data_IF_909755495222
#
_entry.id   IF_909755495222
#
_cell.length_a   1.000
_cell.length_b   1.000
_cell.length_c   1.000
_cell.angle_alpha   90.00
_cell.angle_beta   90.00
_cell.angle_gamma   90.00
#
_symmetry.space_group_name_H-M   'P 1'
#
loop_
_entity.id
_entity.type
_entity.pdbx_description
1 polymer ?
#
# COMPACT_ATOMS: atom_id res chain seq x y z
N UNK A 1 25.10 -8.35 11.24
CA UNK A 1 24.79 -8.28 9.27
C UNK A 1 24.41 -6.58 9.22
N UNK A 2 25.20 -6.34 8.47
CA UNK A 2 24.51 -4.90 7.98
C UNK A 2 23.67 -4.10 8.20
N UNK A 3 22.96 -3.28 8.72
CA UNK A 3 21.23 -2.33 8.57
C UNK A 3 21.36 -1.91 6.82
N UNK A 4 20.61 -2.52 6.22
CA UNK A 4 20.17 -2.51 5.27
C UNK A 4 19.06 -0.91 5.63
N UNK A 5 18.75 0.17 5.66
CA UNK A 5 17.77 1.21 5.39
C UNK A 5 16.16 0.44 4.92
N UNK A 6 15.86 0.51 5.81
CA UNK A 6 14.28 -0.35 5.97
C UNK A 6 13.48 0.63 4.71
N UNK A 7 13.29 0.00 3.70
CA UNK A 7 12.59 0.53 2.28
C UNK A 7 10.86 0.57 2.85
N UNK A 8 10.32 -0.23 3.74
CA UNK A 8 9.09 0.02 4.53
C UNK A 8 8.88 0.90 5.20
N UNK A 9 8.04 2.05 4.77
CA UNK A 9 7.59 3.60 5.18
C UNK A 9 6.12 3.04 6.50
N UNK A 10 5.22 2.28 5.93
CA UNK A 10 4.24 1.66 6.41
C UNK A 10 4.22 0.25 6.88
N UNK A 11 3.68 -0.25 7.58
CA UNK A 11 3.33 -2.18 7.66
C UNK A 11 2.19 -2.08 8.57
N UNK A 12 0.86 -2.47 8.48
CA UNK A 12 0.08 -2.73 9.46
C UNK A 12 -1.33 -4.19 8.78
N UNK A 13 -1.86 -4.43 9.79
CA UNK A 13 -2.82 -5.64 9.42
C UNK A 13 -4.13 -5.01 9.93
N UNK A 14 -5.14 -5.02 8.57
CA UNK A 14 -6.35 -4.74 8.58
C UNK A 14 -7.19 -5.67 8.49
N UNK A 15 -8.50 -5.53 8.94
CA UNK A 15 -9.57 -6.58 8.61
C UNK A 15 -10.73 -5.90 7.52
N UNK A 16 -10.79 -6.53 6.66
CA UNK A 16 -11.98 -5.92 5.97
C UNK A 16 -13.22 -5.88 6.69
N UNK A 17 -14.17 -4.65 6.39
CA UNK A 17 -15.35 -4.24 6.72
C UNK A 17 -16.35 -4.12 6.69
N UNK A 18 -15.84 -3.91 5.37
CA UNK A 18 -17.34 -3.39 4.03
C UNK A 18 -16.37 -3.38 2.82
N UNK A 19 -17.11 -4.00 2.08
CA UNK A 19 -16.91 -4.38 0.36
C UNK A 19 -18.38 -3.91 -0.78
N UNK A 20 -17.29 -2.38 -1.29
CA UNK A 20 -18.68 -2.05 -2.31
C UNK A 20 -18.37 -2.18 -3.72
N UNK A 21 -18.90 -3.46 -4.81
CA UNK A 21 -18.83 -3.43 -5.81
C UNK A 21 -20.09 -2.87 -7.00
N UNK A 22 -20.75 -1.96 -6.31
CA UNK A 22 -22.26 -1.96 -6.90
C UNK A 22 -21.79 -0.88 -7.96
N UNK A 23 -20.71 -0.28 -8.37
CA UNK A 23 -20.60 0.70 -9.46
C UNK A 23 -19.80 0.46 -10.64
N UNK A 24 -18.59 -0.61 -10.46
CA UNK A 24 -17.80 -1.17 -11.73
C UNK A 24 -17.39 -2.78 -11.52
N UNK A 25 -17.63 -3.31 -12.77
CA UNK A 25 -17.36 -4.87 -12.50
C UNK A 25 -16.46 -5.66 -12.52
N UNK A 26 -15.04 -5.18 -11.99
CA UNK A 26 -13.66 -5.41 -12.26
C UNK A 26 -13.28 -4.67 -10.81
N UNK A 27 -13.95 -3.61 -10.41
CA UNK A 27 -12.99 -2.66 -9.08
C UNK A 27 -14.47 -2.74 -7.87
N UNK A 28 -13.49 -2.80 -6.66
CA UNK A 28 -14.45 -2.90 -5.85
C UNK A 28 -13.59 -1.98 -4.79
N UNK A 29 -14.40 -1.08 -3.88
CA UNK A 29 -13.78 -0.33 -3.11
C UNK A 29 -14.16 -0.90 -1.78
N UNK A 30 -13.04 -1.44 -1.02
CA UNK A 30 -13.40 -1.93 0.22
C UNK A 30 -12.72 -0.49 1.24
N UNK A 31 -13.15 -1.19 2.46
CA UNK A 31 -13.27 -0.78 3.92
C UNK A 31 -12.48 -1.66 4.68
N UNK A 32 -11.48 -1.21 5.56
CA UNK A 32 -10.80 -1.56 6.58
C UNK A 32 -10.56 -1.14 7.50
N UNK A 33 -10.15 -1.88 8.76
CA UNK A 33 -10.14 -1.10 10.18
C UNK A 33 -8.83 -1.79 10.65
N UNK A 34 -7.61 -1.44 10.80
CA UNK A 34 -6.50 -1.69 11.75
C UNK A 34 -6.60 -2.80 12.99
N UNK A 35 -6.36 -3.82 13.30
CA UNK A 35 -6.26 -4.50 14.39
C UNK A 35 -5.98 -4.14 15.79
N UNK A 36 -5.74 -2.67 16.27
CA UNK A 36 -5.59 -1.67 16.84
C UNK A 36 -6.45 -1.05 17.32
N UNK A 37 -7.49 -0.98 16.12
CA UNK A 37 -8.61 0.35 15.90
C UNK A 37 -8.36 2.07 15.75
N UNK A 38 -7.16 2.12 15.38
CA UNK A 38 -6.27 3.50 15.08
C UNK A 38 -6.38 3.92 13.71
N UNK A 39 -6.61 3.24 12.64
CA UNK A 39 -6.35 3.25 11.39
C UNK A 39 -7.58 2.58 10.86
N UNK A 40 -7.53 3.37 10.10
CA UNK A 40 -8.87 3.32 8.57
C UNK A 40 -8.73 3.52 7.54
N UNK A 41 -8.74 2.19 7.01
CA UNK A 41 -8.31 2.64 5.60
C UNK A 41 -9.54 2.43 4.17
N UNK A 42 -9.67 3.07 3.28
CA UNK A 42 -9.99 2.61 2.11
C UNK A 42 -9.43 2.31 0.74
N UNK A 43 -9.87 1.38 0.21
CA UNK A 43 -9.10 0.78 -0.93
C UNK A 43 -9.73 0.50 -1.84
N UNK A 44 -9.49 1.27 -3.25
CA UNK A 44 -10.03 0.34 -4.87
C UNK A 44 -9.30 -0.65 -4.88
N UNK A 45 -9.64 -1.86 -5.32
CA UNK A 45 -9.17 -3.14 -5.55
C UNK A 45 -9.46 -3.49 -6.86
N UNK A 46 -8.58 -4.11 -7.59
CA UNK A 46 -9.06 -5.00 -8.77
C UNK A 46 -9.58 -6.32 -8.51
N UNK A 47 -10.37 -6.69 -8.47
CA UNK A 47 -11.04 -8.02 -7.94
C UNK A 47 -10.82 -9.48 -8.84
N UNK A 48 -10.80 -9.22 -10.19
CA UNK A 48 -10.35 -10.71 -11.09
C UNK A 48 -9.08 -10.78 -10.76
N UNK A 49 -8.03 -10.17 -10.14
CA UNK A 49 -6.43 -10.35 -9.50
C UNK A 49 -6.11 -10.15 -8.33
N UNK A 50 -7.53 -9.59 -7.50
CA UNK A 50 -6.83 -9.92 -5.61
C UNK A 50 -8.38 -9.60 -5.09
N UNK A 51 -9.23 -11.04 -4.87
CA UNK A 51 -10.20 -11.46 -4.53
C UNK A 51 -10.44 -11.12 -3.43
N UNK A 52 -10.88 -10.62 -2.97
CA UNK A 52 -11.35 -9.99 -1.30
C UNK A 52 -12.57 -10.05 -0.72
N UNK A 53 -12.81 -10.30 0.71
CA UNK A 53 -14.04 -10.29 1.38
C UNK A 53 -13.99 -9.53 2.63
N UNK A 54 -15.26 -9.36 2.73
CA UNK A 54 -15.66 -9.09 4.34
C UNK A 54 -15.35 -10.10 5.43
N UNK A 55 -14.57 -9.69 6.41
CA UNK A 55 -13.70 -10.64 7.71
C UNK A 55 -12.51 -10.86 6.93
N UNK A 56 -11.89 -10.65 5.96
CA UNK A 56 -10.36 -10.95 5.18
C UNK A 56 -9.51 -10.39 6.34
N UNK A 57 -8.62 -10.58 6.80
CA UNK A 57 -7.36 -10.12 7.23
C UNK A 57 -6.29 -9.51 6.11
N UNK A 58 -5.99 -8.68 5.66
CA UNK A 58 -4.80 -7.91 4.88
C UNK A 58 -3.59 -7.48 6.03
N UNK A 59 -2.77 -7.97 5.54
CA UNK A 59 -1.44 -7.50 5.79
C UNK A 59 -0.89 -6.28 4.60
N UNK A 60 -1.24 -5.06 4.66
CA UNK A 60 -0.56 -3.83 4.10
C UNK A 60 1.00 -3.45 4.37
N UNK A 61 1.40 -3.23 3.66
CA UNK A 61 2.98 -3.09 3.72
C UNK A 61 2.95 -1.49 2.50
N UNK A 62 3.70 -0.46 2.81
CA UNK A 62 3.91 0.75 1.90
C UNK A 62 5.59 0.84 1.44
N UNK A 63 6.16 1.04 0.95
CA UNK A 63 7.61 1.20 0.24
C UNK A 63 7.54 1.90 -0.36
N UNK A 64 9.13 2.05 -0.86
CA UNK A 64 9.58 3.78 -1.54
C UNK A 64 10.32 2.58 -2.72
N UNK A 65 10.88 1.71 -2.35
CA UNK A 65 11.61 0.59 -3.50
C UNK A 65 11.64 -0.67 -2.99
N UNK A 66 11.72 -1.37 -4.42
CA UNK A 66 11.73 -3.27 -3.81
C UNK A 66 12.63 -4.07 -4.06
N UNK A 67 13.76 -3.42 -4.02
CA UNK A 67 14.92 -3.51 -3.43
C UNK A 67 15.55 -4.07 -2.32
N UNK A 68 15.73 -5.21 -1.74
CA UNK A 68 15.67 -5.79 -0.27
C UNK A 68 16.60 -4.84 0.66
N UNK A 69 17.65 -4.44 -0.38
CA UNK A 69 18.83 -3.07 -0.10
C UNK A 69 18.17 -2.05 0.44
N UNK A 70 16.80 -1.53 0.19
CA UNK A 70 16.78 0.13 0.30
C UNK A 70 17.24 0.66 -0.80
N UNK A 71 17.90 0.53 -1.51
CA UNK A 71 18.37 1.41 -2.94
C UNK A 71 17.04 1.84 -3.71
N UNK A 72 16.84 3.00 -3.69
CA UNK A 72 16.00 3.22 -4.78
C UNK A 72 16.12 2.81 -5.84
N UNK A 73 14.89 2.76 -6.30
CA UNK A 73 14.53 2.57 -8.03
C UNK A 73 15.47 3.82 -8.70
N UNK A 74 16.51 3.74 -9.70
CA UNK A 74 16.65 4.65 -10.26
C UNK A 74 16.13 5.06 -11.28
N UNK A 75 16.03 6.41 -11.88
CA UNK A 75 15.15 6.42 -13.33
C UNK A 75 15.27 6.27 -14.53
N UNK A 76 15.60 4.31 -14.00
CA UNK A 76 15.54 3.12 -15.20
C UNK A 76 13.79 2.84 -15.33
N UNK A 77 13.88 2.90 -17.00
CA UNK A 77 12.55 2.44 -16.79
C UNK A 77 11.90 1.39 -16.65
N UNK A 78 10.90 1.13 -16.56
CA UNK A 78 9.98 -0.12 -16.19
C UNK A 78 10.96 -1.36 -16.95
N UNK A 79 11.46 -2.47 -16.17
CA UNK A 79 11.74 -3.87 -16.90
C UNK A 79 10.78 -5.11 -15.88
N UNK A 80 10.46 -5.77 -17.07
CA UNK A 80 9.24 -7.18 -16.58
C UNK A 80 11.00 -7.78 -15.73
N UNK A 81 11.19 -7.65 -14.95
CA UNK A 81 12.39 -8.68 -14.01
C UNK A 81 12.13 -10.22 -14.42
N UNK A 82 10.85 -10.41 -14.02
CA UNK A 82 10.59 -12.11 -14.17
C UNK A 82 10.86 -12.39 -15.61
N UNK A 83 11.58 -12.16 -16.82
CA UNK A 83 11.91 -12.74 -17.79
C UNK A 83 13.81 -12.53 -17.95
N UNK A 84 14.44 -12.31 -17.02
CA UNK A 84 15.87 -12.23 -16.80
C UNK A 84 16.34 -12.73 -16.47
N UNK A 85 17.53 -13.89 -17.22
CA UNK A 85 18.02 -15.10 -16.67
C UNK A 85 18.27 -15.12 -15.68
N UNK A 86 18.67 -13.83 -14.71
CA UNK A 86 19.26 -13.93 -13.00
C UNK A 86 18.63 -12.80 -12.69
N UNK A 87 17.09 -12.68 -12.59
CA UNK A 87 16.45 -11.68 -12.27
C UNK A 87 16.24 -11.64 -10.62
N UNK A 88 17.24 -10.83 -9.70
CA UNK A 88 16.98 -10.43 -8.14
C UNK A 88 15.66 -10.47 -7.71
N UNK A 89 15.50 -11.28 -6.52
CA UNK A 89 14.14 -11.95 -5.94
C UNK A 89 13.92 -10.21 -5.71
N UNK A 90 12.55 -9.65 -5.48
CA UNK A 90 12.34 -8.02 -5.17
C UNK A 90 11.37 -8.85 -3.98
N UNK A 91 11.19 -7.79 -3.06
CA UNK A 91 10.01 -7.84 -1.95
C UNK A 91 8.72 -7.92 -2.43
N UNK A 92 8.61 -8.13 -3.62
CA UNK A 92 7.18 -8.02 -4.46
C UNK A 92 6.97 -9.40 -4.47
N UNK A 93 8.03 -10.17 -4.39
CA UNK A 93 7.30 -11.87 -4.64
C UNK A 93 6.76 -12.42 -3.20
N UNK A 94 7.07 -11.67 -2.60
CA UNK A 94 6.01 -11.99 -1.04
C UNK A 94 4.81 -11.98 -0.92
N UNK A 95 4.42 -10.89 -1.54
CA UNK A 95 2.82 -10.74 -1.87
C UNK A 95 2.04 -11.01 -2.46
N UNK A 96 0.84 -10.20 -2.71
CA UNK A 96 -0.44 -11.44 -3.45
C UNK A 96 -0.89 -10.24 -4.59
N UNK A 97 -0.51 -8.98 -4.20
CA UNK A 97 -1.05 -7.79 -4.89
C UNK A 97 -0.16 -6.86 -4.66
N UNK A 98 0.44 -6.38 -6.13
CA UNK A 98 1.74 -5.04 -5.80
C UNK A 98 0.57 -4.04 -6.87
N UNK A 99 1.18 -2.96 -6.27
CA UNK A 99 0.58 -1.42 -7.02
C UNK A 99 1.86 -0.73 -6.67
N UNK A 100 1.83 0.52 -7.50
CA UNK A 100 2.99 1.76 -7.75
C UNK A 100 2.09 2.81 -8.11
N UNK A 101 2.02 4.06 -7.50
CA UNK A 101 1.59 5.22 -7.36
C UNK A 101 1.73 6.32 -6.60
N UNK A 102 1.24 7.63 -6.46
CA UNK A 102 1.83 8.80 -5.69
C UNK A 102 0.85 9.15 -4.70
N UNK A 103 1.63 9.50 -3.85
CA UNK A 103 0.69 10.21 -2.79
C UNK A 103 0.19 11.71 -3.27
N UNK A 104 -0.97 12.43 -3.14
CA UNK A 104 -0.92 13.31 -3.59
C UNK A 104 -1.49 14.53 -2.72
N UNK A 105 -2.03 13.83 -1.20
CA UNK A 105 -2.73 14.57 -0.67
C UNK A 105 -2.50 13.91 0.90
N UNK A 106 -2.47 14.91 1.55
CA UNK A 106 -2.21 15.26 3.08
C UNK A 106 -2.75 15.92 3.89
N UNK A 107 -3.72 15.73 4.58
CA UNK A 107 -4.60 16.57 5.24
C UNK A 107 -4.33 16.54 6.53
N UNK A 108 -3.81 17.09 7.64
CA UNK A 108 -3.76 16.89 8.97
C UNK A 108 -5.18 17.53 9.72
N UNK A 109 -5.65 16.85 10.68
CA UNK A 109 -6.89 16.65 11.35
C UNK A 109 -6.92 18.25 12.29
N UNK A 110 -8.31 18.93 12.68
CA UNK A 110 -7.89 19.85 13.55
C UNK A 110 -7.34 19.48 14.78
N UNK A 111 -7.72 18.00 15.51
CA UNK A 111 -7.47 17.87 16.68
C UNK A 111 -5.55 17.60 16.77
N UNK A 112 -4.79 17.48 15.80
CA UNK A 112 -3.33 17.45 15.37
C UNK A 112 -3.03 16.17 15.96
N UNK A 113 -3.74 15.10 16.06
CA UNK A 113 -3.86 13.64 16.37
C UNK A 113 -3.64 12.59 15.19
N UNK A 114 -4.32 12.68 14.03
CA UNK A 114 -4.10 12.03 12.86
C UNK A 114 -4.36 12.91 11.67
N UNK A 115 -3.74 12.12 10.78
CA UNK A 115 -3.70 12.49 9.62
C UNK A 115 -4.34 11.69 8.62
N UNK A 116 -4.56 12.16 7.76
CA UNK A 116 -5.22 11.40 6.67
C UNK A 116 -4.37 11.96 4.90
N UNK A 117 -3.82 10.49 4.48
CA UNK A 117 -3.52 10.59 3.68
C UNK A 117 -3.92 10.30 2.04
N UNK A 118 -3.92 10.55 1.07
CA UNK A 118 -4.84 10.20 0.10
C UNK A 118 -3.65 9.50 -1.00
N UNK A 119 -4.17 8.39 -2.08
CA UNK A 119 -2.93 7.93 -2.49
C UNK A 119 -4.06 7.30 -4.05
N UNK A 120 -2.64 7.38 -4.82
CA UNK A 120 -3.60 7.37 -6.05
C UNK A 120 -2.62 6.14 -7.12
N UNK A 121 -3.30 5.06 -7.54
CA UNK A 121 -2.34 4.14 -8.24
C UNK A 121 -3.14 3.80 -9.27
N UNK A 122 -2.74 4.17 -10.21
CA UNK A 122 -3.52 4.48 -11.75
C UNK A 122 -4.74 4.58 -11.47
N UNK A 123 -5.23 5.36 -10.55
CA UNK A 123 -7.05 5.51 -10.71
C UNK A 123 -7.68 4.63 -9.80
N UNK A 124 -6.64 3.65 -9.35
CA UNK A 124 -7.37 3.11 -8.23
C UNK A 124 -6.89 4.09 -6.77
N UNK A 125 -8.02 4.25 -5.97
CA UNK A 125 -7.90 5.38 -5.05
C UNK A 125 -7.64 4.83 -3.64
N UNK A 126 -6.56 5.32 -2.78
CA UNK A 126 -6.50 5.14 -1.23
C UNK A 126 -6.89 5.89 -0.43
N UNK A 127 -7.51 5.63 0.70
CA UNK A 127 -7.33 7.05 1.71
C UNK A 127 -6.87 6.26 2.72
N UNK A 128 -6.56 6.62 3.96
CA UNK A 128 -5.35 6.65 5.07
C UNK A 128 -5.34 7.19 5.96
N UNK A 129 -6.60 7.06 7.08
CA UNK A 129 -6.46 8.05 8.44
C UNK A 129 -5.93 7.21 9.48
N UNK A 130 -5.11 8.16 10.24
CA UNK A 130 -4.78 7.06 11.49
C UNK A 130 -3.94 8.29 12.03
N UNK A 131 -2.85 7.73 12.80
CA UNK A 131 -2.21 8.42 14.11
C UNK A 131 -0.99 9.21 13.65
N UNK A 132 -0.83 10.80 13.53
CA UNK A 132 -0.01 11.24 13.01
C UNK A 132 1.91 10.22 12.84
N UNK A 133 2.24 9.58 14.29
CA UNK A 133 3.08 8.95 14.14
C UNK A 133 3.55 7.49 13.64
N UNK A 134 2.22 7.20 12.94
CA UNK A 134 2.38 6.06 12.11
C UNK A 134 2.56 6.51 10.55
N UNK A 135 1.92 7.38 10.30
CA UNK A 135 1.46 8.29 8.20
C UNK A 135 2.82 9.24 8.59
N UNK A 136 3.23 9.69 9.35
CA UNK A 136 4.49 10.86 8.86
C UNK A 136 5.60 10.06 7.82
N UNK A 137 5.82 8.91 8.42
CA UNK A 137 6.87 8.60 6.85
C UNK A 137 6.73 8.40 5.48
N UNK A 138 5.52 8.13 5.71
CA UNK A 138 4.41 8.57 3.84
C UNK A 138 4.61 9.71 3.41
N UNK A 139 5.16 10.74 4.06
CA UNK A 139 5.42 11.95 2.81
C UNK A 139 6.71 12.00 2.02
N UNK A 140 5.86 11.24 1.61
CA UNK A 140 6.85 10.89 0.04
C UNK A 140 6.05 10.60 -1.17
N UNK A 141 6.73 11.38 -2.78
CA UNK A 141 5.70 11.55 -3.78
C UNK A 141 5.52 9.87 -4.00
N UNK A 142 6.22 9.17 -4.75
CA UNK A 142 5.70 7.92 -4.92
C UNK A 142 5.89 6.47 -4.07
N UNK A 143 4.90 5.47 -4.04
CA UNK A 143 5.12 4.37 -2.73
C UNK A 143 4.43 3.43 -3.89
N UNK A 144 5.08 2.16 -3.47
CA UNK A 144 4.67 1.19 -3.78
C UNK A 144 3.37 0.74 -2.77
N UNK A 145 2.47 0.17 -3.07
CA UNK A 145 1.37 -0.44 -2.25
C UNK A 145 1.93 -2.36 -2.33
N UNK A 146 2.38 -3.00 -1.16
CA UNK A 146 2.23 -4.34 -0.91
C UNK A 146 1.33 -4.44 -0.08
N UNK A 147 0.39 -6.23 -0.70
CA UNK A 147 -0.72 -6.80 -0.15
C UNK A 147 -0.09 -7.93 0.40
N UNK A 148 -0.79 -8.58 1.40
CA UNK A 148 -0.44 -10.01 1.49
C UNK A 148 -2.00 -10.14 2.17
N UNK A 149 -2.50 -11.71 1.53
CA UNK A 149 -3.49 -11.71 2.10
C UNK A 149 -3.48 -13.21 3.55
#
# INVERSE_FOLDING_TARGET
MSGGADATLFEDRFQVTDYDQSKYDRVARIQCISADNQTEMTLDINIELFPCAVGDTLLVVMATTLNHDGTKDDDKGWRDVSKLPDAPSTIADAYDYVCYGKIYKFEETFDGEKINAYMSYGGLLMSLSGPIKKLTPLRVDYVYLLVKK
#
